data_IF_534867807101
#
_entry.id   IF_534867807101
#
_cell.length_a   1.000
_cell.length_b   1.000
_cell.length_c   1.000
_cell.angle_alpha   90.00
_cell.angle_beta   90.00
_cell.angle_gamma   90.00
#
_symmetry.space_group_name_H-M   'P 1'
#
loop_
_entity.id
_entity.type
_entity.pdbx_description
1 polymer ?
#
# COMPACT_ATOMS: atom_id res chain seq x y z
N UNK A 1 -1.47 -3.45 16.05
CA UNK A 1 0.12 -3.21 15.36
C UNK A 1 0.73 -4.43 15.07
N UNK A 2 1.34 -5.42 16.07
CA UNK A 2 1.98 -6.79 15.77
C UNK A 2 1.25 -7.42 14.64
N UNK A 3 0.28 -8.04 15.02
CA UNK A 3 0.04 -8.70 13.64
C UNK A 3 0.16 -8.23 12.23
N UNK A 4 -0.15 -6.64 12.13
CA UNK A 4 -0.28 -6.13 10.94
C UNK A 4 0.98 -6.17 10.45
N UNK A 5 2.16 -5.74 11.78
CA UNK A 5 2.96 -6.22 11.15
C UNK A 5 3.82 -7.21 10.34
N UNK A 6 3.58 -8.44 11.56
CA UNK A 6 4.01 -9.97 11.17
C UNK A 6 3.48 -10.08 9.68
N UNK A 7 2.60 -9.71 9.62
CA UNK A 7 2.14 -10.08 8.08
C UNK A 7 2.55 -9.16 6.64
N UNK A 8 2.57 -7.74 7.03
CA UNK A 8 3.71 -6.97 6.51
C UNK A 8 4.66 -7.27 5.87
N UNK A 9 5.69 -8.12 6.98
CA UNK A 9 6.97 -8.66 7.15
C UNK A 9 7.03 -10.14 6.00
N UNK A 10 5.90 -10.88 6.13
CA UNK A 10 5.86 -12.33 5.84
C UNK A 10 5.52 -12.45 4.67
N UNK A 11 4.60 -11.05 3.82
CA UNK A 11 4.12 -11.00 2.63
C UNK A 11 4.41 -10.28 1.48
N UNK A 12 4.95 -8.69 2.28
CA UNK A 12 4.87 -7.61 1.53
C UNK A 12 6.27 -7.01 1.33
N UNK A 13 6.91 -7.49 2.63
CA UNK A 13 8.40 -6.42 2.83
C UNK A 13 9.10 -7.17 1.49
N UNK A 14 9.26 -8.28 1.21
CA UNK A 14 9.89 -8.82 -0.22
C UNK A 14 9.54 -7.74 -0.93
N UNK A 15 8.81 -6.85 -1.53
CA UNK A 15 8.78 -5.89 -2.84
C UNK A 15 9.20 -4.93 -1.91
N UNK A 16 7.87 -4.41 -0.99
CA UNK A 16 7.59 -3.13 -0.39
C UNK A 16 9.24 -2.81 0.72
N UNK A 17 10.13 -3.12 0.80
CA UNK A 17 10.96 -2.85 2.31
C UNK A 17 10.67 -3.75 3.40
N UNK A 18 11.36 -3.44 4.41
CA UNK A 18 10.96 -3.78 5.92
C UNK A 18 10.62 -2.76 6.44
N UNK A 19 10.10 -1.52 6.17
CA UNK A 19 9.79 -0.14 6.60
C UNK A 19 9.69 0.58 5.59
N UNK A 20 8.52 -0.06 4.28
CA UNK A 20 8.03 0.79 3.43
C UNK A 20 9.05 1.51 2.41
N UNK A 21 10.48 0.79 2.42
CA UNK A 21 11.43 1.96 1.83
C UNK A 21 10.98 1.62 0.16
N UNK A 22 10.34 0.99 -0.32
CA UNK A 22 10.10 0.39 -1.73
C UNK A 22 11.12 0.46 -2.50
N UNK A 23 10.93 0.65 -4.02
CA UNK A 23 12.27 0.49 -5.12
C UNK A 23 12.60 2.10 -5.38
N UNK A 24 14.06 1.74 -5.08
CA UNK A 24 14.75 3.57 -5.31
C UNK A 24 14.37 4.26 -6.69
N UNK A 25 13.59 3.58 -7.96
CA UNK A 25 13.08 3.74 -9.07
C UNK A 25 11.90 3.05 -9.44
N UNK A 26 10.91 3.41 -8.35
CA UNK A 26 9.80 3.38 -8.06
C UNK A 26 8.43 4.40 -9.34
N UNK A 27 9.24 5.04 -9.74
CA UNK A 27 8.81 6.11 -10.64
C UNK A 27 8.97 5.67 -12.12
N UNK A 28 9.90 4.86 -12.18
CA UNK A 28 10.32 4.33 -14.00
C UNK A 28 9.89 3.22 -13.98
N UNK A 29 9.37 2.89 -15.30
CA UNK A 29 8.85 1.92 -15.79
C UNK A 29 9.74 0.99 -16.08
N UNK A 30 9.77 -0.43 -15.47
CA UNK A 30 10.44 -1.85 -15.95
C UNK A 30 9.51 -1.82 -17.79
N UNK A 31 10.86 -2.61 -18.08
CA UNK A 31 10.56 -3.52 -19.29
C UNK A 31 9.64 -3.59 -20.02
N UNK A 32 8.54 -4.56 -19.11
CA UNK A 32 7.32 -4.54 -19.37
C UNK A 32 6.39 -3.53 -19.39
N UNK A 33 7.15 -2.88 -18.48
CA UNK A 33 5.94 -1.46 -18.49
C UNK A 33 5.19 -1.16 -17.08
N UNK A 34 5.91 -2.14 -16.30
CA UNK A 34 5.16 -1.99 -14.63
C UNK A 34 5.59 -1.17 -13.82
N UNK A 35 4.95 -0.77 -13.02
CA UNK A 35 5.70 0.93 -11.81
C UNK A 35 6.40 -0.44 -10.54
N UNK A 36 7.72 -0.19 -10.78
CA UNK A 36 8.01 -1.14 -9.14
C UNK A 36 7.34 -0.70 -8.11
N UNK A 37 7.22 -1.68 -6.72
CA UNK A 37 6.72 -0.97 -5.65
C UNK A 37 7.27 0.87 -5.14
N UNK A 38 6.31 1.15 -4.87
CA UNK A 38 6.09 2.62 -4.18
C UNK A 38 6.96 2.65 -3.15
N UNK A 39 6.91 3.82 -2.37
CA UNK A 39 7.52 4.02 -1.33
C UNK A 39 5.93 4.03 -0.65
N UNK A 40 6.55 3.42 0.68
CA UNK A 40 5.28 3.51 1.40
C UNK A 40 5.55 4.39 3.40
N UNK A 41 7.37 4.64 3.40
CA UNK A 41 7.30 5.77 4.20
C UNK A 41 6.59 7.26 3.95
N UNK A 42 7.16 8.12 4.64
CA UNK A 42 7.02 9.53 4.66
C UNK A 42 7.28 9.92 3.86
N UNK A 43 8.70 9.58 2.77
CA UNK A 43 8.94 9.82 1.65
C UNK A 43 8.10 9.50 0.20
N UNK A 44 7.23 8.69 0.77
CA UNK A 44 6.24 8.59 -0.23
C UNK A 44 4.95 8.97 -0.53
N UNK A 45 4.30 8.61 -1.44
CA UNK A 45 3.12 9.26 -1.44
C UNK A 45 1.66 8.60 -0.94
N UNK A 46 1.56 7.26 -0.33
CA UNK A 46 0.81 6.43 0.18
C UNK A 46 -0.49 6.99 1.25
N UNK A 47 -0.05 7.61 2.07
CA UNK A 47 -0.83 8.27 2.71
C UNK A 47 -1.58 9.65 2.01
N UNK A 48 -1.78 9.95 0.89
CA UNK A 48 -2.61 10.66 0.06
C UNK A 48 -3.33 10.10 -0.38
N UNK A 49 -3.57 7.75 0.07
CA UNK A 49 -4.75 7.35 -0.29
C UNK A 49 -5.74 7.13 0.27
N UNK A 50 -7.06 6.97 0.79
CA UNK A 50 -8.17 6.54 1.51
C UNK A 50 -7.38 5.10 2.01
N UNK A 51 -8.23 5.22 3.26
CA UNK A 51 -8.24 3.15 3.57
C UNK A 51 -8.95 2.34 2.63
N UNK A 52 -10.07 3.01 2.21
CA UNK A 52 -11.15 1.99 1.08
C UNK A 52 -10.26 1.78 -0.13
N UNK A 53 -9.82 2.81 -0.45
CA UNK A 53 -8.91 2.44 -2.18
C UNK A 53 -7.39 2.00 -1.62
N UNK A 54 -6.61 1.80 -0.56
CA UNK A 54 -5.57 1.05 -0.02
C UNK A 54 -6.23 -0.17 -0.16
N UNK A 55 -6.88 -0.39 1.29
CA UNK A 55 -7.65 -2.10 1.13
C UNK A 55 -7.84 -2.75 -0.07
N UNK A 56 -8.41 -2.13 -0.85
CA UNK A 56 -9.23 -2.08 -2.42
C UNK A 56 -7.98 -2.70 -3.29
N UNK A 57 -6.83 -1.99 -3.35
CA UNK A 57 -5.04 -2.46 -3.95
C UNK A 57 -4.84 -3.31 -3.32
N UNK A 58 -4.69 -3.89 -1.73
CA UNK A 58 -4.08 -5.06 -1.74
C UNK A 58 -4.77 -6.36 -1.96
N UNK A 59 -6.35 -5.89 -1.31
CA UNK A 59 -7.31 -6.82 -2.31
C UNK A 59 -7.36 -7.81 -3.35
N UNK A 60 -7.39 -6.78 -4.41
CA UNK A 60 -7.81 -6.71 -5.43
C UNK A 60 -6.71 -6.82 -6.44
N UNK A 61 -5.03 -6.58 -6.04
CA UNK A 61 -4.42 -6.28 -6.72
C UNK A 61 -4.12 -5.36 -7.41
N UNK A 62 -3.02 -4.46 -7.56
CA UNK A 62 -2.58 -3.47 -8.27
C UNK A 62 -2.94 -3.18 -9.82
N UNK A 63 -3.23 -4.24 -10.34
CA UNK A 63 -3.37 -4.39 -11.84
C UNK A 63 -5.06 -4.02 -11.89
N UNK A 64 -5.99 -4.26 -11.05
CA UNK A 64 -7.15 -3.80 -11.64
C UNK A 64 -7.01 -2.02 -11.41
N UNK A 65 -6.51 -1.31 -11.04
CA UNK A 65 -6.71 0.24 -11.20
C UNK A 65 -5.41 0.85 -12.35
N UNK A 66 -5.30 -0.28 -13.46
CA UNK A 66 -4.43 0.47 -14.43
C UNK A 66 -4.86 1.31 -15.01
N UNK A 67 -3.88 2.35 -15.70
CA UNK A 67 -4.85 3.60 -16.72
C UNK A 67 -3.76 3.95 -17.53
N UNK A 68 -4.02 4.62 -17.87
CA UNK A 68 -2.90 5.59 -19.23
C UNK A 68 -2.02 6.29 -17.83
N UNK A 69 -0.32 5.81 -17.83
CA UNK A 69 0.14 6.16 -16.72
C UNK A 69 0.64 5.44 -15.91
N UNK A 70 -0.35 3.92 -15.54
CA UNK A 70 0.00 2.95 -14.30
C UNK A 70 -0.47 1.40 -14.65
N UNK A 71 0.78 1.08 -14.49
CA UNK A 71 0.45 -0.95 -14.34
C UNK A 71 1.20 -1.05 -13.69
N UNK A 72 0.76 -2.03 -12.84
CA UNK A 72 0.99 -2.67 -11.19
C UNK A 72 1.41 -4.09 -11.73
N UNK A 73 2.73 -4.68 -11.37
CA UNK A 73 2.44 -5.93 -10.56
C UNK A 73 1.76 -6.42 -9.45
N UNK A 74 1.69 -5.83 -8.84
CA UNK A 74 1.55 -5.71 -7.48
C UNK A 74 0.15 -7.24 -7.45
N UNK A 75 -0.02 -8.59 -6.66
CA UNK A 75 -1.14 -9.08 -6.86
C UNK A 75 -2.50 -8.78 -5.69
N UNK A 76 -2.81 -10.12 -6.14
CA UNK A 76 -4.40 -10.11 -5.68
C UNK A 76 -4.06 -10.83 -4.49
N UNK A 77 -4.77 -10.09 -2.68
CA UNK A 77 -4.65 -11.18 -1.72
C UNK A 77 -5.99 -11.12 -1.02
N UNK A 78 -6.57 -10.65 -1.40
CA UNK A 78 -8.26 -11.27 -0.73
C UNK A 78 -8.76 -12.94 -1.00
N UNK A 79 -8.05 -13.44 -1.57
CA UNK A 79 -8.09 -15.18 -1.85
C UNK A 79 -7.25 -15.64 -0.39
N UNK A 80 -6.03 -14.63 0.10
CA UNK A 80 -5.22 -14.83 0.97
C UNK A 80 -5.11 -14.74 2.94
N UNK A 81 -6.06 -13.96 2.29
CA UNK A 81 -6.07 -12.61 3.54
C UNK A 81 -7.16 -12.37 3.43
N UNK A 82 -8.06 -12.33 5.21
CA UNK A 82 -9.18 -12.31 5.63
C UNK A 82 -8.90 -10.32 5.69
N UNK A 83 -10.29 -9.63 5.20
CA UNK A 83 -10.66 -8.46 5.93
C UNK A 83 -9.97 -7.55 6.60
N UNK A 84 -9.74 -8.20 7.84
CA UNK A 84 -9.26 -7.62 9.13
C UNK A 84 -7.89 -8.00 8.77
N UNK A 85 -7.33 -9.09 8.05
CA UNK A 85 -5.77 -9.19 8.11
C UNK A 85 -5.13 -8.05 7.22
N UNK A 86 -6.05 -7.57 5.93
CA UNK A 86 -5.79 -6.61 4.95
C UNK A 86 -6.00 -5.07 5.92
N UNK A 87 -7.08 -4.93 6.51
CA UNK A 87 -7.26 -3.75 7.79
C UNK A 87 -6.07 -3.40 8.63
N UNK A 88 -5.00 -4.81 9.22
CA UNK A 88 -4.15 -5.07 9.85
C UNK A 88 -3.10 -4.34 9.29
N UNK A 89 -3.02 -4.97 8.07
CA UNK A 89 -1.51 -4.23 7.06
C UNK A 89 -1.62 -3.06 6.92
N UNK A 90 -3.16 -2.44 6.40
CA UNK A 90 -2.93 -1.08 6.03
C UNK A 90 -2.48 -0.04 7.09
N UNK A 91 -3.32 -0.69 8.53
CA UNK A 91 -2.82 0.44 9.60
C UNK A 91 -1.76 0.18 10.18
N UNK A 92 -0.94 -1.00 9.56
CA UNK A 92 0.37 -1.01 9.81
C UNK A 92 1.53 0.03 8.92
N UNK A 93 0.62 0.12 7.62
CA UNK A 93 1.52 1.41 6.79
C UNK A 93 1.73 2.70 7.65
N UNK A 94 0.38 2.80 8.40
CA UNK A 94 -0.10 4.18 8.92
C UNK A 94 1.26 4.09 9.99
N UNK A 95 1.46 3.22 10.54
CA UNK A 95 2.61 3.49 11.31
C UNK A 95 4.06 3.78 11.11
N UNK A 96 4.10 4.14 9.86
CA UNK A 96 5.57 4.02 9.18
C UNK A 96 5.58 5.70 9.18
N UNK A 97 4.59 6.61 9.18
CA UNK A 97 4.45 8.15 9.09
C UNK A 97 4.38 9.08 10.45
N UNK A 98 4.78 10.19 9.68
CA UNK A 98 4.60 11.36 10.64
C UNK A 98 3.39 11.38 10.97
N UNK A 99 3.30 12.51 12.18
CA UNK A 99 2.05 13.37 12.43
C UNK A 99 0.97 13.85 11.03
N UNK A 100 1.65 14.48 10.42
CA UNK A 100 1.18 15.14 9.43
C UNK A 100 0.41 14.71 8.46
N UNK A 101 1.36 13.55 8.02
CA UNK A 101 1.26 12.41 6.99
C UNK A 101 -0.60 11.79 7.36
N UNK A 102 0.01 11.28 8.97
CA UNK A 102 -1.30 10.60 9.12
C UNK A 102 -2.77 11.44 9.45
N UNK A 103 -2.04 12.67 10.06
CA UNK A 103 -3.81 13.68 10.01
C UNK A 103 -4.33 13.87 8.54
N UNK A 104 -3.26 14.33 7.29
CA UNK A 104 -3.86 14.40 6.20
C UNK A 104 -4.29 12.76 5.37
N UNK A 105 -4.26 11.99 5.90
CA UNK A 105 -4.38 10.07 5.64
C UNK A 105 -5.97 10.15 5.98
N UNK A 106 -6.39 10.66 7.83
CA UNK A 106 -7.28 10.49 8.25
C UNK A 106 -8.67 11.41 7.62
N UNK A 107 -8.10 12.50 7.05
CA UNK A 107 -8.91 13.91 6.38
C UNK A 107 -9.13 12.41 5.13
N UNK A 108 -8.70 12.32 4.16
CA UNK A 108 -8.51 11.25 2.96
C UNK A 108 -9.81 10.31 3.46
N UNK A 109 -9.75 9.79 4.06
CA UNK A 109 -10.13 8.43 4.44
C UNK A 109 -11.27 8.35 4.80
N UNK A 110 -11.64 9.44 5.51
CA UNK A 110 -13.29 10.10 5.71
C UNK A 110 -14.16 10.22 4.48
N UNK A 111 -13.54 10.50 3.89
CA UNK A 111 -14.43 10.17 2.58
C UNK A 111 -14.14 8.91 1.74
N UNK A 112 -13.72 7.76 2.19
CA UNK A 112 -13.32 6.40 1.49
C UNK A 112 -12.68 5.38 2.49
N UNK A 113 -13.38 5.17 3.62
CA UNK A 113 -13.46 4.28 4.75
C UNK A 113 -13.06 3.45 4.32
N UNK A 114 -12.34 2.30 5.20
CA UNK A 114 -12.47 1.00 5.47
C UNK A 114 -13.99 0.14 5.10
N UNK A 115 -14.13 -0.91 4.07
CA UNK A 115 -15.21 -1.59 4.23
C UNK A 115 -15.45 -2.30 5.44
#
# INVERSE_FOLDING_TARGET
MARGGAIYQANCARCHGVEGEGASNWRTRLPDGTLPPPLHDATGHTWHHADGLLYRIVRDGGAIYESEGFKSAMPAWGDRLSPEEIRAVVTFLKSLWGAEERAFHGEVSRQDPFP
#
